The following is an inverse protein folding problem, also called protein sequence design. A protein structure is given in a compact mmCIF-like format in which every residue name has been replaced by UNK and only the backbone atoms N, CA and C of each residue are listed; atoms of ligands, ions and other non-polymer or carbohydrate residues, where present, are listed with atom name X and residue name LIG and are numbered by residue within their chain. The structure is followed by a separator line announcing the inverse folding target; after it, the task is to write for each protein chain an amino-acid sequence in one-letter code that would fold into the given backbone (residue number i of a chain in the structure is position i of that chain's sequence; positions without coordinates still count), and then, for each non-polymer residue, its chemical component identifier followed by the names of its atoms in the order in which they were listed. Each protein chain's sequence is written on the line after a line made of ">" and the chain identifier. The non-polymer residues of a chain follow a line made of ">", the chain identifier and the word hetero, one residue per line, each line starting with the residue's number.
data_IF_821887307235
#
_entry.id   IF_821887307235
#
_cell.length_a   1.000
_cell.length_b   1.000
_cell.length_c   1.000
_cell.angle_alpha   90.00
_cell.angle_beta   90.00
_cell.angle_gamma   90.00
#
_symmetry.space_group_name_H-M   'P 1'
#
loop_
_entity.id
_entity.type
_entity.pdbx_description
1 polymer ?
#
# COMPACT_ATOMS: atom_id res chain seq x y z
N UNK A 1 4.41 -20.63 -31.83
CA UNK A 1 3.82 -19.50 -32.90
C UNK A 1 1.93 -19.73 -33.46
N UNK A 2 1.26 -18.97 -33.36
CA UNK A 2 -0.52 -19.20 -33.89
C UNK A 2 0.16 -18.28 -34.83
N UNK A 3 -0.39 -19.22 -36.27
CA UNK A 3 -0.87 -18.41 -37.77
C UNK A 3 -1.73 -18.52 -37.98
N UNK A 4 -2.09 -17.51 -38.40
CA UNK A 4 -3.81 -16.76 -38.68
C UNK A 4 -3.46 -16.58 -40.15
N UNK A 5 -4.61 -16.28 -41.25
CA UNK A 5 -5.13 -16.02 -42.12
C UNK A 5 -4.84 -14.54 -42.45
N UNK A 6 -3.80 -13.83 -43.43
CA UNK A 6 -4.46 -12.52 -43.81
C UNK A 6 -5.97 -11.65 -43.71
N UNK A 7 -5.55 -11.06 -43.27
CA UNK A 7 -7.44 -10.37 -43.65
C UNK A 7 -7.08 -10.24 -45.25
N UNK A 8 -6.35 -9.80 -45.55
CA UNK A 8 -6.36 -9.25 -47.17
C UNK A 8 -5.75 -10.11 -48.14
N UNK A 9 -4.89 -10.41 -47.87
CA UNK A 9 -4.41 -11.53 -49.06
C UNK A 9 -4.28 -13.05 -49.02
N UNK A 10 -5.23 -13.65 -47.49
CA UNK A 10 -5.24 -14.63 -47.16
C UNK A 10 -4.26 -15.55 -46.99
N UNK A 11 -2.70 -15.38 -46.94
CA UNK A 11 -1.98 -15.82 -46.88
C UNK A 11 -1.46 -16.39 -45.59
N UNK A 12 -0.93 -17.19 -44.65
CA UNK A 12 -0.29 -17.77 -43.44
C UNK A 12 0.26 -16.59 -43.25
N UNK A 13 0.29 -16.05 -41.77
CA UNK A 13 1.20 -15.25 -41.25
C UNK A 13 1.09 -15.20 -39.64
N UNK A 14 1.91 -14.92 -38.94
CA UNK A 14 1.82 -14.54 -37.46
C UNK A 14 1.32 -13.98 -37.22
N UNK A 15 0.24 -14.29 -36.01
CA UNK A 15 -0.52 -13.75 -35.24
C UNK A 15 0.05 -12.21 -34.19
N UNK A 16 1.26 -12.37 -34.24
CA UNK A 16 1.75 -11.09 -33.64
C UNK A 16 2.37 -10.11 -35.20
N UNK A 17 2.56 -10.35 -36.08
CA UNK A 17 3.12 -9.60 -37.13
C UNK A 17 2.29 -8.25 -37.12
N UNK A 18 2.86 -7.19 -36.81
CA UNK A 18 2.66 -6.08 -37.20
C UNK A 18 2.33 -5.56 -38.64
N UNK A 19 2.62 -5.96 -39.75
CA UNK A 19 2.74 -5.98 -41.01
C UNK A 19 2.83 -7.04 -42.02
N UNK A 20 1.77 -7.00 -42.57
CA UNK A 20 1.83 -8.56 -43.62
C UNK A 20 3.30 -8.65 -44.77
N UNK A 21 4.04 -9.54 -44.62
CA UNK A 21 5.22 -9.46 -45.53
C UNK A 21 4.82 -9.98 -47.46
N UNK A 22 3.09 -9.82 -47.40
CA UNK A 22 3.12 -10.68 -48.63
C UNK A 22 2.27 -8.96 -49.20
N UNK A 23 1.49 -8.61 -48.65
CA UNK A 23 0.65 -7.50 -49.09
C UNK A 23 0.42 -5.99 -48.56
N UNK A 24 1.56 -5.83 -47.35
CA UNK A 24 1.71 -4.74 -46.68
C UNK A 24 1.01 -4.26 -45.77
N UNK A 25 -0.25 -5.25 -45.69
CA UNK A 25 -1.74 -4.73 -44.79
C UNK A 25 -1.00 -4.69 -43.42
N UNK A 26 -1.46 -3.29 -42.46
CA UNK A 26 -1.30 -3.25 -41.39
C UNK A 26 -1.73 -4.26 -40.22
N UNK A 27 -1.45 -4.67 -39.12
CA UNK A 27 -2.40 -5.60 -38.53
C UNK A 27 -3.13 -7.23 -39.37
N UNK A 28 -2.58 -8.00 -39.92
CA UNK A 28 -3.15 -8.75 -40.72
C UNK A 28 -4.22 -10.12 -39.88
N UNK A 29 -3.88 -10.35 -38.78
CA UNK A 29 -4.16 -11.21 -38.13
C UNK A 29 -5.44 -10.86 -37.39
N UNK A 30 -5.81 -9.73 -37.40
CA UNK A 30 -6.90 -9.30 -36.50
C UNK A 30 -7.84 -8.36 -37.84
N UNK A 31 -9.01 -8.45 -37.55
CA UNK A 31 -10.27 -8.11 -38.19
C UNK A 31 -10.61 -6.53 -37.21
N UNK A 32 -10.61 -5.84 -38.30
CA UNK A 32 -12.05 -4.49 -36.65
C UNK A 32 -12.81 -5.42 -36.17
N UNK A 33 -13.65 -5.81 -36.62
CA UNK A 33 -15.47 -6.36 -35.92
C UNK A 33 -14.44 -7.11 -34.80
N UNK A 34 -13.21 -7.28 -35.01
CA UNK A 34 -12.46 -8.10 -33.45
C UNK A 34 -12.38 -7.20 -32.52
N UNK A 35 -11.62 -6.24 -32.84
CA UNK A 35 -11.28 -4.98 -32.16
C UNK A 35 -12.24 -4.29 -31.46
N UNK A 36 -13.38 -4.34 -32.07
CA UNK A 36 -14.69 -3.43 -31.98
C UNK A 36 -15.07 -4.34 -30.65
N UNK A 37 -15.43 -6.09 -30.99
CA UNK A 37 -15.86 -6.83 -30.26
C UNK A 37 -15.01 -7.05 -28.84
N UNK A 38 -13.93 -6.58 -29.05
CA UNK A 38 -13.02 -6.60 -27.67
C UNK A 38 -13.00 -5.56 -26.83
N UNK A 39 -13.09 -4.63 -27.82
CA UNK A 39 -13.17 -3.22 -26.50
C UNK A 39 -14.78 -3.10 -26.12
N UNK A 40 -16.34 -3.53 -26.70
CA UNK A 40 -17.35 -4.09 -25.78
C UNK A 40 -17.20 -4.76 -24.82
N UNK A 41 -16.59 -6.04 -24.97
CA UNK A 41 -16.26 -6.74 -23.60
C UNK A 41 -15.71 -6.01 -22.47
N UNK A 42 -14.69 -4.98 -23.16
CA UNK A 42 -13.83 -4.58 -21.93
C UNK A 42 -14.67 -3.14 -21.35
N UNK A 43 -15.76 -2.73 -21.87
CA UNK A 43 -16.96 -1.75 -21.67
C UNK A 43 -17.53 -2.22 -20.91
N UNK A 44 -17.64 -3.32 -20.98
CA UNK A 44 -19.13 -4.60 -20.17
C UNK A 44 -18.30 -4.40 -18.98
N UNK A 45 -17.26 -5.44 -18.72
CA UNK A 45 -15.96 -5.64 -17.75
C UNK A 45 -16.09 -4.21 -16.80
N UNK A 46 -15.93 -3.05 -17.43
CA UNK A 46 -15.70 -1.81 -16.84
C UNK A 46 -16.65 -1.71 -16.04
N UNK A 47 -18.05 -1.15 -16.83
CA UNK A 47 -19.49 -0.57 -16.14
C UNK A 47 -19.45 -1.81 -15.31
N UNK A 48 -19.56 -3.26 -15.25
CA UNK A 48 -20.22 -4.25 -14.97
C UNK A 48 -19.31 -4.22 -12.90
N UNK A 49 -17.74 -3.87 -13.40
CA UNK A 49 -16.70 -3.84 -12.55
C UNK A 49 -17.83 -2.09 -11.30
N UNK A 50 -17.91 -1.23 -12.81
CA UNK A 50 -18.31 -0.14 -11.35
C UNK A 50 -19.63 -0.51 -10.77
N UNK A 51 -20.44 -0.99 -11.85
CA UNK A 51 -21.44 -1.23 -10.80
C UNK A 51 -22.00 -2.04 -9.64
N UNK A 52 -20.84 -2.89 -9.69
CA UNK A 52 -20.19 -3.98 -8.06
C UNK A 52 -19.60 -3.02 -7.51
N UNK A 53 -19.15 -2.07 -7.80
CA UNK A 53 -18.86 -0.33 -6.69
C UNK A 53 -19.46 0.30 -6.67
N UNK A 54 -20.72 0.97 -7.15
CA UNK A 54 -21.47 2.00 -7.31
C UNK A 54 -22.91 0.93 -6.55
N UNK A 55 -22.36 0.88 -5.30
CA UNK A 55 -23.85 1.21 -4.27
C UNK A 55 -23.76 2.39 -3.81
N UNK A 56 -24.38 3.00 -4.54
CA UNK A 56 -25.05 4.87 -4.42
C UNK A 56 -26.06 4.56 -3.37
N UNK A 57 -26.33 4.67 -2.54
CA UNK A 57 -26.78 4.78 -1.27
C UNK A 57 -26.99 6.21 -0.45
N UNK A 58 -27.38 6.62 -1.23
CA UNK A 58 -27.73 8.20 -0.68
C UNK A 58 -28.57 8.51 0.21
N UNK A 59 -27.82 8.18 1.26
CA UNK A 59 -28.97 7.60 2.35
C UNK A 59 -28.12 8.34 3.85
N UNK A 60 -28.20 9.32 4.36
CA UNK A 60 -27.04 9.62 5.41
C UNK A 60 -27.33 8.46 6.52
N UNK A 61 -26.81 7.68 6.46
CA UNK A 61 -26.31 6.08 6.60
C UNK A 61 -25.81 6.70 7.63
N UNK A 62 -26.17 6.72 8.91
CA UNK A 62 -25.61 6.52 10.07
C UNK A 62 -25.37 5.19 9.88
N UNK A 63 -24.16 4.43 9.67
CA UNK A 63 -23.84 3.30 10.11
C UNK A 63 -22.83 4.05 11.41
N UNK A 64 -23.63 4.08 12.02
CA UNK A 64 -23.36 3.73 13.73
C UNK A 64 -22.78 2.23 14.17
N UNK A 65 -21.65 2.16 13.51
CA UNK A 65 -20.58 1.48 14.05
C UNK A 65 -20.65 2.41 15.06
N UNK A 66 -20.63 2.25 16.17
CA UNK A 66 -20.58 2.80 17.53
C UNK A 66 -19.08 3.45 17.16
N UNK A 67 -19.01 4.40 16.68
CA UNK A 67 -17.75 5.22 17.25
C UNK A 67 -17.57 5.37 18.26
N UNK A 68 -16.86 4.84 18.96
CA UNK A 68 -16.08 5.25 20.35
C UNK A 68 -15.44 6.57 20.12
N UNK A 69 -16.37 7.12 20.89
CA UNK A 69 -15.35 8.74 20.82
C UNK A 69 -14.04 8.42 20.88
N UNK A 70 -13.69 9.39 20.98
CA UNK A 70 -12.32 9.59 21.05
C UNK A 70 -11.80 9.28 22.32
N UNK A 71 -12.72 10.20 23.53
CA UNK A 71 -12.03 10.18 24.84
C UNK A 71 -12.86 8.77 25.51
N UNK A 72 -13.68 8.28 24.96
CA UNK A 72 -13.72 7.10 25.82
C UNK A 72 -12.89 6.01 25.17
N UNK A 73 -12.31 6.02 23.71
CA UNK A 73 -11.56 5.08 22.89
C UNK A 73 -9.86 5.06 23.97
N UNK A 74 -9.70 6.85 24.15
CA UNK A 74 -8.90 7.29 25.29
C UNK A 74 -8.31 6.30 26.42
N UNK A 75 -9.61 6.09 27.34
CA UNK A 75 -9.41 5.07 28.13
C UNK A 75 -8.81 3.60 28.25
N UNK A 76 -8.58 3.08 27.06
CA UNK A 76 -8.85 1.80 26.30
C UNK A 76 -7.11 1.68 25.61
N UNK A 77 -5.95 0.75 26.10
CA UNK A 77 -4.47 0.85 25.35
C UNK A 77 -4.64 0.67 23.73
N UNK A 78 -5.74 -0.61 23.71
CA UNK A 78 -6.12 -1.08 22.30
C UNK A 78 -6.38 -0.70 21.37
N UNK A 79 -7.93 -0.17 21.77
CA UNK A 79 -8.72 1.15 21.07
C UNK A 79 -7.85 2.29 20.55
N UNK A 80 -6.80 2.58 21.48
CA UNK A 80 -6.27 4.21 21.35
C UNK A 80 -4.96 3.58 20.00
N UNK A 81 -4.68 2.62 20.65
CA UNK A 81 -2.81 2.59 19.83
C UNK A 81 -3.54 1.94 18.78
N UNK A 82 -4.40 1.15 18.14
CA UNK A 82 -4.80 0.80 16.78
C UNK A 82 -5.42 1.97 16.14
N UNK A 83 -6.29 2.75 16.77
CA UNK A 83 -6.52 3.92 16.53
C UNK A 83 -5.81 4.45 15.22
N UNK A 84 -4.92 4.93 16.57
CA UNK A 84 -3.38 5.74 15.88
C UNK A 84 -2.32 5.23 15.38
N UNK A 85 -2.23 3.67 15.29
CA UNK A 85 -1.00 3.22 14.75
C UNK A 85 -0.31 3.27 13.65
N UNK A 86 -1.40 3.37 12.63
CA UNK A 86 -1.39 3.89 11.14
C UNK A 86 -0.72 5.30 11.27
N UNK A 87 -1.45 6.21 11.75
CA UNK A 87 -1.11 7.84 11.60
C UNK A 87 0.22 7.93 11.99
N UNK A 88 -0.02 7.44 13.49
CA UNK A 88 1.58 7.66 14.34
C UNK A 88 2.91 7.09 13.59
N UNK A 89 2.64 6.00 13.10
CA UNK A 89 3.67 5.33 12.06
C UNK A 89 3.50 5.87 10.98
N UNK A 90 3.45 6.90 10.18
CA UNK A 90 3.49 7.31 8.92
C UNK A 90 4.33 8.41 9.49
N UNK A 91 4.27 9.22 10.65
CA UNK A 91 4.51 10.22 11.62
C UNK A 91 6.21 9.96 11.74
N UNK A 92 6.22 9.00 12.57
CA UNK A 92 7.48 8.46 13.17
C UNK A 92 8.59 7.57 12.34
N UNK A 93 7.64 7.17 11.07
CA UNK A 93 8.84 6.67 10.03
C UNK A 93 10.08 7.28 9.67
N UNK A 94 10.07 8.48 9.04
CA UNK A 94 11.22 9.58 8.92
C UNK A 94 11.71 9.63 10.34
N UNK A 95 11.50 9.57 11.56
CA UNK A 95 12.44 10.55 12.41
C UNK A 95 13.36 8.83 12.80
N UNK A 96 12.79 8.08 12.96
CA UNK A 96 13.53 6.57 13.12
C UNK A 96 14.46 6.61 12.01
N UNK A 97 14.24 6.73 10.74
CA UNK A 97 15.11 6.83 9.66
C UNK A 97 16.40 7.47 10.46
N UNK A 98 16.04 8.68 11.04
CA UNK A 98 17.20 10.01 10.99
C UNK A 98 18.25 9.60 12.04
N UNK A 99 17.49 8.34 12.99
CA UNK A 99 18.37 7.45 13.76
C UNK A 99 20.07 6.93 13.83
N UNK A 100 19.56 6.51 12.18
CA UNK A 100 20.78 5.96 11.20
C UNK A 100 22.15 7.29 11.30
N UNK A 101 22.97 6.39 11.80
CA UNK A 101 24.34 7.60 11.69
C UNK A 101 25.10 6.95 10.04
N UNK A 102 24.86 6.13 9.50
CA UNK A 102 25.15 6.17 8.50
C UNK A 102 24.05 5.75 7.38
N UNK A 103 23.97 4.73 7.22
CA UNK A 103 22.85 3.75 6.32
C UNK A 103 21.56 2.68 6.85
N UNK A 104 20.55 2.69 6.62
CA UNK A 104 19.16 1.79 7.16
C UNK A 104 19.08 1.18 6.25
N UNK A 105 18.40 0.25 6.31
CA UNK A 105 17.45 -0.70 5.97
C UNK A 105 15.96 -1.18 6.39
N UNK A 106 14.85 -0.94 5.84
CA UNK A 106 13.57 -1.76 6.48
C UNK A 106 13.76 -3.12 6.15
N UNK A 107 13.08 -3.94 7.03
CA UNK A 107 12.87 -5.69 6.37
C UNK A 107 11.45 -5.97 6.98
N UNK A 108 10.69 -5.19 6.84
CA UNK A 108 9.14 -5.47 7.02
C UNK A 108 8.84 -6.26 5.56
N UNK A 109 7.99 -7.08 5.73
CA UNK A 109 6.77 -7.45 4.39
C UNK A 109 6.12 -6.27 4.14
N UNK A 110 5.61 -6.69 2.53
CA UNK A 110 4.61 -5.75 1.94
C UNK A 110 3.51 -5.62 2.47
N UNK A 111 2.82 -6.32 3.54
CA UNK A 111 1.57 -6.37 4.06
C UNK A 111 1.97 -5.99 5.59
N UNK A 112 3.59 -5.84 6.47
CA UNK A 112 3.70 -5.71 7.72
C UNK A 112 3.87 -4.23 7.89
N UNK A 113 3.45 -4.01 8.93
CA UNK A 113 3.26 -2.81 9.81
C UNK A 113 4.84 -2.59 10.34
N UNK A 114 5.45 -1.17 9.94
CA UNK A 114 6.37 -0.83 10.71
C UNK A 114 6.65 -0.99 12.18
N UNK A 115 5.69 -0.50 12.96
CA UNK A 115 5.21 -0.29 14.53
C UNK A 115 4.48 -1.46 14.62
N UNK A 116 4.75 -2.83 15.25
CA UNK A 116 3.51 -3.67 15.39
C UNK A 116 3.31 -3.10 16.91
N UNK A 117 3.64 -2.58 17.87
CA UNK A 117 3.29 -2.74 19.06
C UNK A 117 3.20 -1.39 19.54
N UNK A 118 2.47 -0.77 20.48
CA UNK A 118 2.50 -0.17 21.44
C UNK A 118 2.42 -0.04 23.16
N UNK A 119 2.73 1.29 23.38
CA UNK A 119 1.97 1.34 24.96
C UNK A 119 2.02 2.86 25.39
N UNK A 120 1.05 3.34 26.37
CA UNK A 120 1.02 4.54 26.67
C UNK A 120 2.56 5.04 27.28
N UNK A 121 3.10 6.53 26.97
CA UNK A 121 3.59 7.18 27.21
C UNK A 121 2.80 8.03 28.76
N UNK A 122 1.89 8.54 27.88
CA UNK A 122 1.12 9.22 29.33
C UNK A 122 -0.64 8.79 28.54
N UNK A 123 -1.21 8.35 29.77
CA UNK A 123 -2.37 7.88 29.38
C UNK A 123 -3.66 9.09 29.73
N UNK A 124 -3.21 10.08 29.98
CA UNK A 124 -4.19 11.31 30.51
C UNK A 124 -3.91 12.25 29.50
N UNK A 125 -3.08 12.38 29.16
CA UNK A 125 -2.23 13.13 27.62
C UNK A 125 -2.91 12.58 26.35
N UNK A 126 -3.22 11.07 26.29
CA UNK A 126 -3.29 10.48 24.98
C UNK A 126 -1.84 9.94 24.39
N UNK A 127 -1.28 9.99 24.74
CA UNK A 127 0.32 9.88 24.00
C UNK A 127 0.39 8.84 24.04
N UNK A 128 1.22 8.15 23.30
CA UNK A 128 1.58 7.16 22.87
C UNK A 128 3.00 6.85 22.87
N UNK A 129 4.05 5.81 22.80
CA UNK A 129 5.20 5.00 22.11
C UNK A 129 5.22 4.49 21.44
N UNK A 130 4.97 4.12 20.25
CA UNK A 130 4.78 3.12 18.93
C UNK A 130 6.32 2.71 18.96
N UNK A 131 6.39 1.29 18.99
CA UNK A 131 7.63 0.50 18.90
C UNK A 131 7.83 -0.69 17.39
N UNK A 132 8.62 -1.01 17.09
CA UNK A 132 9.01 -1.80 15.68
C UNK A 132 10.41 -2.40 16.08
N UNK A 133 10.72 -3.66 15.31
CA UNK A 133 12.05 -4.39 15.04
C UNK A 133 12.33 -4.21 13.68
N UNK A 134 11.53 -4.02 12.93
CA UNK A 134 11.75 -4.00 11.12
C UNK A 134 12.45 -3.25 11.05
N UNK A 135 13.92 -2.83 11.36
CA UNK A 135 15.14 -1.85 10.87
C UNK A 135 16.46 -2.51 10.59
N UNK A 136 17.11 -2.39 9.87
CA UNK A 136 18.57 -2.67 10.52
C UNK A 136 19.70 -1.64 10.08
N UNK A 137 20.06 -1.24 10.97
CA UNK A 137 20.85 0.33 10.84
C UNK A 137 22.40 -0.13 10.84
N UNK A 138 23.03 0.50 9.89
CA UNK A 138 24.88 0.23 9.40
C UNK A 138 25.79 0.66 10.61
N UNK A 139 26.63 -0.33 11.01
CA UNK A 139 27.40 0.15 12.08
C UNK A 139 28.67 0.86 11.35
N UNK A 140 29.86 0.96 12.23
CA UNK A 140 30.97 1.91 11.73
C UNK A 140 31.79 1.35 11.05
N UNK A 141 31.33 -0.34 10.87
CA UNK A 141 32.02 -0.76 9.89
C UNK A 141 31.59 -2.12 8.65
N UNK A 142 30.77 -0.97 8.75
CA UNK A 142 29.71 -0.95 7.19
C UNK A 142 28.86 -2.43 7.48
N UNK A 143 28.65 -2.84 8.41
CA UNK A 143 27.65 -4.07 8.45
C UNK A 143 26.40 -3.80 9.11
N UNK A 144 25.38 -3.90 8.86
CA UNK A 144 23.61 -4.34 9.51
C UNK A 144 23.22 -4.52 10.70
N UNK A 145 23.01 -3.92 11.78
CA UNK A 145 22.29 -4.64 12.96
C UNK A 145 20.88 -4.33 13.07
N UNK A 146 20.24 -5.70 13.78
CA UNK A 146 18.87 -5.08 13.40
C UNK A 146 18.67 -3.86 14.75
N UNK A 147 17.36 -3.33 14.81
CA UNK A 147 16.92 -2.32 16.09
C UNK A 147 15.91 -2.41 16.36
N UNK A 148 15.59 -2.96 17.72
CA UNK A 148 14.02 -2.19 18.21
C UNK A 148 14.43 -0.88 17.91
N UNK A 149 12.98 -0.10 17.69
CA UNK A 149 12.89 1.47 17.86
C UNK A 149 11.76 1.78 18.29
N UNK A 150 11.59 2.84 18.77
CA UNK A 150 10.31 3.17 19.65
C UNK A 150 10.27 4.82 19.37
N UNK A 151 8.95 5.20 19.13
CA UNK A 151 8.83 6.78 18.83
C UNK A 151 7.74 7.04 20.13
N UNK A 152 7.68 8.68 20.37
CA UNK A 152 7.28 8.82 21.54
C UNK A 152 6.00 9.66 20.12
N UNK A 153 4.87 9.92 20.68
CA UNK A 153 3.80 10.54 19.45
C UNK A 153 2.86 11.06 20.11
N UNK A 154 2.33 12.14 20.07
CA UNK A 154 1.29 13.19 20.49
C UNK A 154 0.14 13.09 19.10
N UNK A 155 -0.80 12.25 18.94
CA UNK A 155 -1.80 11.99 18.34
C UNK A 155 -2.95 13.33 18.52
N UNK A 156 -2.86 14.16 19.29
CA UNK A 156 -4.07 15.40 19.64
C UNK A 156 -3.32 16.72 18.89
N UNK A 157 -1.53 16.11 18.71
CA UNK A 157 -1.36 17.29 18.04
C UNK A 157 -0.43 17.05 16.94
N UNK A 158 -0.29 15.29 16.41
CA UNK A 158 0.15 15.44 15.99
C UNK A 158 2.10 15.40 15.60
N UNK A 159 2.13 15.25 16.91
CA UNK A 159 3.73 15.81 17.11
C UNK A 159 4.42 14.56 17.75
N UNK A 160 5.74 14.66 16.70
CA UNK A 160 6.80 13.68 17.55
C UNK A 160 7.03 14.13 19.00
N UNK A 161 7.63 13.67 19.86
CA UNK A 161 7.78 14.22 21.28
C UNK A 161 9.32 13.60 21.04
N UNK A 162 9.69 12.36 20.93
CA UNK A 162 11.33 11.59 21.55
C UNK A 162 11.09 10.05 20.46
N UNK A 163 12.60 9.66 19.99
CA UNK A 163 12.52 8.34 19.32
C UNK A 163 14.09 8.46 19.55
N UNK A 164 13.96 6.34 19.50
CA UNK A 164 15.23 6.00 20.31
C UNK A 164 15.17 4.31 19.67
N UNK A 165 16.32 3.99 19.11
CA UNK A 165 16.74 3.17 18.97
C UNK A 165 18.08 2.10 20.19
N UNK A 166 17.65 0.93 19.78
CA UNK A 166 18.84 -0.25 20.33
C UNK A 166 19.14 -1.42 19.91
N UNK A 167 20.06 -1.87 19.58
CA UNK A 167 20.15 -3.19 19.20
C UNK A 167 19.23 -4.15 19.74
N UNK A 168 18.51 -5.08 19.17
CA UNK A 168 18.30 -6.20 19.31
C UNK A 168 16.88 -6.26 18.20
N UNK A 169 15.86 -7.32 18.61
CA UNK A 169 14.52 -7.58 17.88
C UNK A 169 13.47 -7.62 19.01
N UNK A 170 12.29 -7.96 18.52
CA UNK A 170 11.36 -8.22 19.72
C UNK A 170 10.92 -9.64 19.33
#
# INVERSE_FOLDING_TARGET
>A
MALTSCKSCKQQVDTSAKTCPHCGIANPGITAKQQFMGLIILAVIVVFAFSMCSSDSDEPSAQAEAKVDDATCMKDLQCWGDRQSIAGGMRCKPFVEKLAKYSFKWTDGTFETKFSHFRWLNQQQGTLTLIGDKIELQNGFGAFQPHVYECDYNPVTEQILDVRARPGRL
#
